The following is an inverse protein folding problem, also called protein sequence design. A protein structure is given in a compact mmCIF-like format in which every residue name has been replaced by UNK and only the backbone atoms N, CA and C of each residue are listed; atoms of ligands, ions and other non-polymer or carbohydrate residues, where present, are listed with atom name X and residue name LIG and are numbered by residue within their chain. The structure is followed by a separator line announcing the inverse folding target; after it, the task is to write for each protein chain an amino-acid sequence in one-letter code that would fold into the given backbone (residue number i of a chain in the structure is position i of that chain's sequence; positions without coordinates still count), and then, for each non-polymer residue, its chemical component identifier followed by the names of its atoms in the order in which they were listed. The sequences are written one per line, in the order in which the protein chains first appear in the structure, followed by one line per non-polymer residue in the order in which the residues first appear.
data_IF_522644787885
#
_entry.id   IF_522644787885
#
_cell.length_a   1.000
_cell.length_b   1.000
_cell.length_c   1.000
_cell.angle_alpha   90.00
_cell.angle_beta   90.00
_cell.angle_gamma   90.00
#
_symmetry.space_group_name_H-M   'P 1'
#
loop_
_entity.id
_entity.type
_entity.pdbx_description
1 polymer ?
#
# COMPACT_ATOMS: atom_id res chain seq x y z
N UNK A 1 19.44 27.33 52.51
CA UNK A 1 19.44 25.77 51.62
C UNK A 1 20.18 25.63 50.44
N UNK A 2 21.34 24.83 50.85
CA UNK A 2 22.19 24.71 49.41
C UNK A 2 21.67 23.44 49.45
N UNK A 3 21.46 23.13 48.03
CA UNK A 3 21.39 22.00 47.10
C UNK A 3 22.61 21.28 46.90
N UNK A 4 23.48 19.81 47.60
CA UNK A 4 23.88 19.32 47.37
C UNK A 4 24.41 19.27 45.93
N UNK A 5 25.43 19.08 45.29
CA UNK A 5 26.18 18.87 44.25
C UNK A 5 26.05 17.63 44.38
N UNK A 6 25.60 16.60 43.81
CA UNK A 6 25.59 15.46 43.35
C UNK A 6 27.30 15.33 42.41
N UNK A 7 28.21 15.20 43.23
CA UNK A 7 29.41 14.39 42.26
C UNK A 7 29.20 13.34 42.00
N UNK A 8 28.96 13.25 40.35
CA UNK A 8 28.94 12.05 39.27
C UNK A 8 30.47 11.36 39.83
N UNK A 9 30.53 10.11 40.31
CA UNK A 9 31.81 9.32 40.57
C UNK A 9 32.41 9.07 39.81
N UNK A 10 33.29 9.45 39.16
CA UNK A 10 33.91 8.87 37.83
C UNK A 10 34.78 7.31 37.75
N UNK A 11 33.62 6.34 38.54
CA UNK A 11 35.17 5.28 38.51
C UNK A 11 35.28 4.83 37.26
N UNK A 12 36.28 5.66 36.82
CA UNK A 12 37.27 4.70 35.75
C UNK A 12 38.27 4.18 36.60
N UNK A 13 38.62 3.00 36.40
CA UNK A 13 40.22 2.31 36.94
C UNK A 13 40.00 2.47 38.89
N UNK A 14 39.41 1.51 39.03
CA UNK A 14 40.20 0.51 40.62
C UNK A 14 40.74 -0.77 39.32
N UNK A 15 41.69 -1.29 39.89
CA UNK A 15 41.99 -2.40 39.00
C UNK A 15 41.43 -3.57 40.11
N UNK A 16 40.76 -4.75 39.81
CA UNK A 16 39.97 -5.66 40.70
C UNK A 16 40.93 -6.16 41.12
N UNK A 17 40.65 -6.54 42.95
CA UNK A 17 41.64 -7.49 44.09
C UNK A 17 41.66 -8.91 43.48
N UNK A 18 42.02 -9.07 42.71
CA UNK A 18 42.78 -10.80 42.41
C UNK A 18 43.44 -10.69 41.30
N UNK A 19 44.63 -10.75 40.97
CA UNK A 19 45.32 -11.08 39.64
C UNK A 19 44.34 -12.29 38.67
N UNK A 20 43.01 -12.15 38.45
CA UNK A 20 42.31 -12.69 37.28
C UNK A 20 42.22 -11.52 35.38
N UNK A 21 43.12 -12.13 35.14
CA UNK A 21 43.09 -11.19 33.34
C UNK A 21 41.68 -11.23 33.49
N UNK A 22 40.56 -10.69 33.84
CA UNK A 22 39.25 -11.10 32.86
C UNK A 22 39.25 -10.66 31.11
N UNK A 23 38.66 -11.18 30.23
CA UNK A 23 38.86 -11.07 28.98
C UNK A 23 38.04 -9.71 28.76
N UNK A 24 38.26 -9.28 27.45
CA UNK A 24 37.61 -8.00 27.12
C UNK A 24 35.89 -8.49 26.61
N UNK A 25 36.21 -9.55 26.35
CA UNK A 25 34.53 -10.20 25.76
C UNK A 25 33.97 -10.54 27.43
N UNK A 26 34.57 -11.23 28.61
CA UNK A 26 33.73 -11.43 29.31
C UNK A 26 33.28 -9.55 29.61
N UNK A 27 34.20 -8.82 30.32
CA UNK A 27 34.05 -7.48 30.38
C UNK A 27 32.43 -6.90 30.01
N UNK A 28 32.56 -6.94 28.31
CA UNK A 28 31.30 -6.80 27.55
C UNK A 28 30.17 -7.54 27.86
N UNK A 29 30.05 -8.47 28.30
CA UNK A 29 28.96 -9.27 28.64
C UNK A 29 28.84 -8.71 29.60
N UNK A 30 29.79 -8.44 31.19
CA UNK A 30 28.85 -7.97 31.80
C UNK A 30 28.41 -6.40 31.84
N UNK A 31 28.94 -5.67 31.05
CA UNK A 31 28.61 -4.49 30.70
C UNK A 31 27.11 -4.45 30.06
N UNK A 32 27.24 -5.23 28.77
CA UNK A 32 25.93 -5.23 28.87
C UNK A 32 24.39 -6.68 29.30
N UNK A 33 24.99 -7.04 30.22
CA UNK A 33 24.00 -7.53 31.62
C UNK A 33 23.31 -6.34 32.34
N UNK A 34 24.64 -5.55 32.58
CA UNK A 34 24.54 -4.42 34.07
C UNK A 34 22.74 -3.50 32.95
N UNK A 35 23.33 -2.74 31.63
CA UNK A 35 22.37 -2.32 30.92
C UNK A 35 21.00 -3.19 31.12
N UNK A 36 20.90 -4.34 30.57
CA UNK A 36 19.70 -4.72 30.68
C UNK A 36 18.72 -4.74 32.20
N UNK A 37 19.44 -4.96 32.92
CA UNK A 37 19.14 -4.56 34.57
C UNK A 37 18.60 -3.11 34.60
N UNK A 38 19.55 -1.88 34.55
CA UNK A 38 19.58 -0.98 34.93
C UNK A 38 18.05 -0.77 33.97
N UNK A 39 17.96 -0.97 32.98
CA UNK A 39 16.67 -0.84 32.29
C UNK A 39 15.71 -1.21 32.59
N UNK A 40 15.39 -2.54 33.06
CA UNK A 40 14.48 -3.35 33.98
C UNK A 40 13.89 -2.25 34.95
N UNK A 41 15.15 -2.13 36.02
CA UNK A 41 14.44 -1.50 37.00
C UNK A 41 13.96 0.01 37.12
N UNK A 42 14.42 0.48 36.10
CA UNK A 42 13.71 1.73 34.80
C UNK A 42 12.49 1.46 34.44
N UNK A 43 12.26 0.48 33.56
CA UNK A 43 10.78 0.43 33.62
C UNK A 43 9.84 -0.28 34.47
N UNK A 44 10.27 -0.65 35.83
CA UNK A 44 9.23 -1.30 36.41
C UNK A 44 9.30 0.36 37.77
N UNK A 45 10.47 1.09 37.91
CA UNK A 45 10.09 2.78 38.82
C UNK A 45 8.99 3.18 37.86
N UNK A 46 8.98 3.24 36.55
CA UNK A 46 8.40 4.24 35.61
C UNK A 46 7.07 3.29 35.41
N UNK A 47 6.62 2.56 35.60
CA UNK A 47 5.57 1.75 35.56
C UNK A 47 4.96 1.97 36.87
N UNK A 48 5.88 2.00 38.66
CA UNK A 48 5.19 2.10 39.32
C UNK A 48 4.52 3.57 39.76
N UNK A 49 5.49 4.82 39.33
CA UNK A 49 5.10 5.48 39.09
C UNK A 49 3.91 6.38 38.09
N UNK A 50 3.74 5.84 37.14
CA UNK A 50 2.42 5.92 35.98
C UNK A 50 1.38 5.48 37.12
N UNK A 51 1.32 4.52 37.61
CA UNK A 51 0.28 4.00 38.34
C UNK A 51 -0.30 4.43 39.29
N UNK A 52 0.58 5.15 40.35
CA UNK A 52 0.72 6.11 41.61
C UNK A 52 -0.25 7.25 40.92
N UNK A 53 0.50 7.31 39.60
CA UNK A 53 -0.61 8.67 39.28
C UNK A 53 -1.81 8.36 38.57
N UNK A 54 -1.78 7.64 38.11
CA UNK A 54 -3.27 6.89 37.98
C UNK A 54 -4.46 6.86 38.58
N UNK A 55 -3.54 6.20 40.02
CA UNK A 55 -4.93 6.52 41.15
C UNK A 55 -5.24 7.25 41.93
N UNK A 56 -4.20 8.38 41.92
CA UNK A 56 -3.83 9.75 42.36
C UNK A 56 -5.28 10.87 41.75
N UNK A 57 -4.84 10.85 40.36
CA UNK A 57 -6.03 11.77 39.74
C UNK A 57 -6.18 10.76 38.18
N UNK A 58 -7.09 9.92 37.93
CA UNK A 58 -7.56 9.06 37.23
C UNK A 58 -8.02 9.90 35.87
N UNK A 59 -8.74 10.91 36.03
CA UNK A 59 -9.17 11.70 34.46
C UNK A 59 -8.20 12.84 34.76
N UNK A 60 -7.52 13.55 34.77
CA UNK A 60 -6.28 14.23 34.48
C UNK A 60 -5.18 13.30 34.27
N UNK A 61 -4.41 12.22 34.98
CA UNK A 61 -3.89 11.09 34.12
C UNK A 61 -4.10 10.88 32.50
N UNK A 62 -5.73 10.65 32.89
CA UNK A 62 -6.00 10.27 31.21
C UNK A 62 -5.77 11.22 29.91
N UNK A 63 -5.86 12.76 30.22
CA UNK A 63 -6.35 13.46 29.89
C UNK A 63 -4.87 13.56 29.33
N UNK A 64 -3.97 13.83 30.10
CA UNK A 64 -2.71 14.11 29.92
C UNK A 64 -1.97 12.99 29.03
N UNK A 65 -2.15 11.31 29.55
CA UNK A 65 -1.46 10.78 28.77
C UNK A 65 -2.15 10.24 27.09
N UNK A 66 -3.01 11.10 26.88
CA UNK A 66 -3.67 11.53 25.55
C UNK A 66 -3.30 12.33 24.45
N UNK A 67 -2.95 13.40 25.45
CA UNK A 67 -2.36 14.98 25.07
C UNK A 67 -0.90 14.27 24.19
N UNK A 68 -0.40 13.89 25.33
CA UNK A 68 1.02 13.32 25.05
C UNK A 68 1.34 12.48 23.89
N UNK A 69 0.32 11.59 23.68
CA UNK A 69 0.24 10.68 22.74
C UNK A 69 -0.05 10.69 21.25
N UNK A 70 -1.07 12.22 21.30
CA UNK A 70 -1.23 12.98 19.73
C UNK A 70 -0.47 13.76 19.69
N UNK A 71 0.85 14.18 20.59
CA UNK A 71 1.99 15.63 20.51
C UNK A 71 2.97 14.52 19.87
N UNK A 72 3.11 13.27 20.29
CA UNK A 72 4.09 12.45 20.33
C UNK A 72 3.66 12.14 18.40
N UNK A 73 2.48 11.21 18.25
CA UNK A 73 2.19 10.79 17.01
C UNK A 73 2.22 11.75 15.95
N UNK A 74 2.10 13.14 16.03
CA UNK A 74 2.53 14.45 15.31
C UNK A 74 4.01 14.56 14.75
N UNK A 75 4.47 14.42 16.03
CA UNK A 75 6.33 14.69 15.79
C UNK A 75 7.00 13.24 15.12
N UNK A 76 6.04 11.96 14.97
CA UNK A 76 6.90 10.92 14.52
C UNK A 76 5.85 10.03 13.30
N UNK A 77 5.53 10.29 12.51
CA UNK A 77 4.26 10.26 11.64
C UNK A 77 4.62 8.93 10.95
N UNK A 78 6.38 8.70 10.59
CA UNK A 78 6.78 7.23 10.25
C UNK A 78 6.38 6.53 11.19
N UNK A 79 6.77 6.35 12.63
CA UNK A 79 7.02 5.80 13.27
C UNK A 79 5.26 5.09 13.76
N UNK A 80 4.01 5.89 13.79
CA UNK A 80 3.00 6.08 13.88
C UNK A 80 2.68 5.16 12.83
N UNK A 81 2.84 4.81 11.43
CA UNK A 81 2.83 3.77 10.02
C UNK A 81 3.56 2.61 10.45
N UNK A 82 4.82 2.60 10.85
CA UNK A 82 5.45 1.34 11.13
C UNK A 82 4.62 0.60 11.88
N UNK A 83 4.11 1.20 13.17
CA UNK A 83 3.51 0.73 14.49
C UNK A 83 1.97 -0.11 13.55
N UNK A 84 1.38 1.07 12.80
CA UNK A 84 0.40 0.39 12.43
C UNK A 84 0.11 -0.85 11.24
N UNK A 85 1.47 -0.61 10.34
CA UNK A 85 1.68 -1.77 9.60
C UNK A 85 2.12 -3.25 10.35
N UNK A 86 2.51 -2.83 11.12
CA UNK A 86 3.19 -4.35 12.16
C UNK A 86 1.85 -4.76 13.18
N UNK A 87 1.05 -4.01 13.57
CA UNK A 87 -0.18 -4.35 14.20
C UNK A 87 -1.15 -5.17 12.79
N UNK A 88 -1.30 -4.58 12.20
CA UNK A 88 -1.74 -5.29 10.88
C UNK A 88 -1.46 -6.71 10.55
N UNK A 89 -0.36 -6.71 10.34
CA UNK A 89 0.61 -7.86 10.18
C UNK A 89 0.52 -9.17 10.70
N UNK A 90 0.67 -8.56 12.60
CA UNK A 90 0.22 -9.18 13.62
C UNK A 90 -1.43 -10.06 13.68
N UNK A 91 -2.59 -8.92 13.37
CA UNK A 91 -3.84 -9.47 13.08
C UNK A 91 -3.93 -10.45 12.42
N UNK A 92 -3.58 -10.19 11.15
CA UNK A 92 -3.28 -11.45 9.69
C UNK A 92 -2.74 -12.94 10.20
N UNK A 93 -1.73 -12.80 11.01
CA UNK A 93 -0.74 -13.73 11.44
C UNK A 93 -1.59 -14.24 12.14
N UNK A 94 -2.43 -13.77 13.14
CA UNK A 94 -3.29 -14.39 14.06
C UNK A 94 -5.06 -14.51 13.58
N UNK A 95 -4.68 -14.64 12.69
CA UNK A 95 -6.26 -15.04 11.53
C UNK A 95 -7.77 -14.01 12.83
N UNK A 96 -7.03 -12.59 13.06
CA UNK A 96 -7.95 -11.73 13.95
C UNK A 96 -8.18 -10.79 13.50
N UNK A 97 -9.94 -10.44 13.47
CA UNK A 97 -10.20 -8.90 12.99
C UNK A 97 -10.00 -9.26 11.43
N UNK A 98 -10.65 -10.23 10.94
CA UNK A 98 -10.64 -10.25 9.32
C UNK A 98 -12.44 -10.89 8.72
N UNK A 99 -12.60 -9.97 7.82
CA UNK A 99 -13.35 -10.24 7.05
C UNK A 99 -13.47 -10.77 5.87
N UNK A 100 -14.12 -12.13 5.98
CA UNK A 100 -13.83 -13.07 4.47
C UNK A 100 -13.81 -12.79 3.60
N UNK A 101 -14.51 -11.81 3.35
CA UNK A 101 -14.85 -11.13 1.42
C UNK A 101 -13.87 -10.29 1.07
N UNK A 102 -13.17 -9.38 1.78
CA UNK A 102 -12.11 -8.57 1.50
C UNK A 102 -11.18 -9.08 1.30
N UNK A 103 -10.56 -10.28 2.41
CA UNK A 103 -9.45 -10.87 2.76
C UNK A 103 -8.31 -9.38 3.22
N UNK A 104 -8.66 -9.20 3.95
CA UNK A 104 -7.91 -7.53 4.58
C UNK A 104 -8.14 -7.78 5.98
N UNK A 105 -7.04 -7.74 6.54
CA UNK A 105 -6.89 -7.85 8.13
C UNK A 105 -6.96 -6.35 8.84
N UNK A 106 -7.63 -5.94 10.05
CA UNK A 106 -8.32 -4.85 10.65
C UNK A 106 -7.53 -4.79 11.53
N UNK A 107 -7.21 -3.75 12.22
CA UNK A 107 -6.18 -2.94 13.31
C UNK A 107 -6.95 -3.30 14.78
N UNK A 108 -8.74 -3.36 14.85
CA UNK A 108 -9.19 -4.05 15.83
C UNK A 108 -10.97 -4.60 15.17
N UNK A 109 -10.93 -4.92 16.59
CA UNK A 109 -12.63 -5.08 16.16
C UNK A 109 -13.89 -4.20 16.02
N UNK A 110 -13.58 -2.94 16.37
CA UNK A 110 -14.49 -1.93 16.43
C UNK A 110 -14.45 -1.65 15.24
N UNK A 111 -13.06 -1.57 14.36
CA UNK A 111 -12.64 -0.85 12.99
C UNK A 111 -13.50 -2.26 12.10
N UNK A 112 -13.82 -3.49 12.18
CA UNK A 112 -14.43 -4.90 11.47
C UNK A 112 -15.76 -4.16 11.80
N UNK A 113 -16.13 -3.56 13.28
CA UNK A 113 -17.57 -3.50 13.15
C UNK A 113 -17.69 -2.34 12.85
N UNK A 114 -17.37 -1.22 12.45
CA UNK A 114 -17.71 -0.15 11.71
C UNK A 114 -18.09 -0.33 10.15
N UNK A 115 -17.10 -1.14 9.45
CA UNK A 115 -16.98 -1.86 8.70
C UNK A 115 -18.57 -2.81 8.08
N UNK A 116 -19.20 -3.26 9.24
CA UNK A 116 -20.80 -3.95 9.06
C UNK A 116 -21.27 -3.34 8.84
N UNK A 117 -21.35 -1.72 8.45
CA UNK A 117 -22.41 -0.69 7.97
C UNK A 117 -22.81 -0.91 6.44
N UNK A 118 -23.90 -0.24 6.46
CA UNK A 118 -24.35 0.01 4.81
C UNK A 118 -23.47 0.36 3.76
N UNK A 119 -22.55 1.46 3.90
CA UNK A 119 -21.15 2.07 3.66
C UNK A 119 -20.26 0.88 2.86
N UNK A 120 -19.85 -0.31 3.82
CA UNK A 120 -18.99 -1.00 2.56
C UNK A 120 -19.55 -2.17 1.77
N UNK A 121 -20.41 -2.91 2.52
CA UNK A 121 -21.83 -2.87 1.49
C UNK A 121 -22.04 -2.50 0.22
N UNK A 122 -22.10 -0.73 0.04
CA UNK A 122 -22.41 0.07 -1.13
C UNK A 122 -21.22 -0.23 -1.97
N UNK A 123 -19.56 -0.25 -1.25
CA UNK A 123 -18.82 0.19 -2.17
C UNK A 123 -18.31 -1.52 -2.46
N UNK A 124 -18.54 -2.75 -1.65
CA UNK A 124 -18.51 -3.83 -2.50
C UNK A 124 -19.28 -3.83 -3.77
N UNK A 125 -20.51 -3.36 -3.94
CA UNK A 125 -21.65 -3.28 -4.79
C UNK A 125 -21.15 -2.17 -6.00
N UNK A 126 -20.53 -1.24 -5.63
CA UNK A 126 -20.20 -0.30 -6.55
C UNK A 126 -19.01 -0.91 -7.15
N UNK A 127 -17.74 -1.36 -6.56
CA UNK A 127 -16.80 -2.29 -7.55
C UNK A 127 -17.40 -3.76 -8.17
N UNK A 128 -17.90 -4.31 -7.62
CA UNK A 128 -18.81 -5.65 -8.09
C UNK A 128 -19.70 -5.10 -9.74
N UNK A 129 -19.96 -4.00 -9.81
CA UNK A 129 -20.59 -3.05 -10.59
C UNK A 129 -19.25 -2.61 -11.72
N UNK A 130 -18.44 -1.98 -11.02
CA UNK A 130 -17.41 -1.66 -11.56
C UNK A 130 -16.47 -2.72 -11.98
N UNK A 131 -16.45 -3.83 -11.89
CA UNK A 131 -15.63 -5.23 -12.35
C UNK A 131 -17.00 -5.28 -13.38
N UNK A 132 -18.04 -5.87 -13.22
CA UNK A 132 -18.82 -6.71 -14.22
C UNK A 132 -18.97 -5.08 -15.52
N UNK A 133 -19.13 -3.76 -15.40
CA UNK A 133 -18.96 -2.95 -16.30
C UNK A 133 -17.45 -2.74 -17.02
N UNK A 134 -16.50 -2.54 -16.24
CA UNK A 134 -15.24 -2.76 -16.50
C UNK A 134 -15.00 -3.31 -17.52
N UNK A 135 -15.09 -5.44 -17.63
CA UNK A 135 -15.45 -6.06 -18.35
C UNK A 135 -15.92 -5.80 -20.00
N UNK A 136 -17.28 -5.23 -19.49
CA UNK A 136 -17.42 -4.43 -21.13
C UNK A 136 -17.02 -3.54 -21.78
N UNK A 137 -16.27 -2.70 -21.12
CA UNK A 137 -15.39 -1.63 -21.51
C UNK A 137 -14.04 -2.24 -21.88
N UNK A 138 -13.49 -3.02 -21.77
CA UNK A 138 -12.50 -4.23 -22.32
C UNK A 138 -12.73 -4.75 -23.47
N UNK A 139 -13.87 -5.43 -23.66
CA UNK A 139 -14.62 -6.08 -24.18
C UNK A 139 -14.89 -5.20 -25.40
N UNK A 140 -15.38 -4.55 -25.29
CA UNK A 140 -15.99 -3.28 -26.16
C UNK A 140 -14.25 -2.76 -26.79
N UNK A 141 -13.45 -2.03 -26.15
CA UNK A 141 -11.85 -1.82 -26.74
C UNK A 141 -11.52 -2.99 -27.83
N UNK A 142 -11.60 -4.49 -27.23
CA UNK A 142 -10.99 -5.46 -28.50
C UNK A 142 -11.83 -5.65 -29.04
N UNK A 143 -12.99 -5.22 -29.20
CA UNK A 143 -14.04 -5.55 -30.50
C UNK A 143 -13.50 -4.01 -31.16
N UNK A 144 -13.22 -3.28 -31.05
CA UNK A 144 -12.64 -1.56 -31.85
C UNK A 144 -11.58 -2.07 -32.28
N UNK A 145 -10.41 -3.02 -31.58
CA UNK A 145 -9.01 -3.11 -32.08
C UNK A 145 -9.07 -4.40 -32.90
N UNK A 146 -10.02 -5.25 -33.14
CA UNK A 146 -10.31 -6.09 -33.48
C UNK A 146 -11.00 -5.64 -35.30
N UNK A 147 -11.82 -4.43 -34.93
CA UNK A 147 -12.76 -3.95 -36.12
C UNK A 147 -11.51 -3.01 -37.39
N UNK A 148 -10.61 -2.80 -36.68
CA UNK A 148 -9.48 -1.77 -36.86
C UNK A 148 -8.23 -2.43 -37.48
N UNK A 149 -7.98 -3.83 -37.52
CA UNK A 149 -7.17 -5.00 -37.60
C UNK A 149 -7.68 -5.04 -38.89
N UNK A 150 -9.27 -5.64 -39.09
CA UNK A 150 -9.78 -6.30 -39.89
C UNK A 150 -9.83 -5.05 -41.44
N UNK A 151 -9.93 -4.12 -40.82
CA UNK A 151 -10.12 -2.74 -41.80
C UNK A 151 -8.51 -2.15 -42.41
N UNK A 152 -7.69 -2.49 -42.18
CA UNK A 152 -6.70 -2.54 -42.09
C UNK A 152 -5.99 -3.66 -43.26
N UNK A 153 -6.51 -4.56 -42.66
CA UNK A 153 -6.23 -6.05 -43.40
C UNK A 153 -6.59 -5.92 -44.46
N UNK A 154 -8.21 -5.57 -44.98
CA UNK A 154 -8.61 -4.94 -46.18
C UNK A 154 -8.40 -4.21 -46.79
N UNK A 155 -7.90 -3.17 -46.34
CA UNK A 155 -6.76 -2.25 -47.10
C UNK A 155 -5.83 -2.38 -47.54
N UNK A 156 -5.00 -4.02 -46.84
CA UNK A 156 -3.95 -4.14 -47.56
C UNK A 156 -3.71 -4.89 -48.62
N UNK A 157 -5.03 -6.06 -48.91
CA UNK A 157 -5.97 -6.67 -49.83
C UNK A 157 -6.01 -5.70 -50.97
N UNK A 158 -6.56 -4.80 -50.94
CA UNK A 158 -7.21 -3.95 -51.73
C UNK A 158 -5.76 -2.78 -52.73
N UNK A 159 -4.92 -2.37 -51.78
CA UNK A 159 -4.25 -2.08 -52.32
C UNK A 159 -2.96 -2.50 -53.39
N UNK A 160 -3.14 -3.68 -53.80
CA UNK A 160 -2.68 -4.26 -54.62
C UNK A 160 -3.19 -4.47 -55.80
N UNK A 161 -4.82 -4.14 -56.07
CA UNK A 161 -5.79 -3.72 -56.91
C UNK A 161 -5.68 -2.32 -57.45
N UNK A 162 -5.50 -1.17 -56.50
CA UNK A 162 -5.46 -0.16 -57.02
C UNK A 162 -4.69 0.47 -57.75
N UNK A 163 -3.47 -0.31 -57.27
CA UNK A 163 -1.92 0.40 -57.75
C UNK A 163 -2.21 -0.46 -59.93
N UNK A 164 -2.58 -1.40 -59.71
CA UNK A 164 -3.02 -2.25 -61.26
C UNK A 164 -3.83 -1.18 -61.85
N UNK A 165 -4.54 -0.24 -61.42
CA UNK A 165 -5.38 1.02 -61.77
C UNK A 165 -4.21 1.91 -62.73
N UNK A 166 -3.50 1.87 -62.37
CA UNK A 166 -2.96 3.13 -63.06
C UNK A 166 -1.55 3.07 -63.55
N UNK A 167 -1.22 1.68 -64.53
CA UNK A 167 -0.36 1.94 -65.25
C UNK A 167 -1.08 2.14 -66.48
N UNK A 168 -0.03 3.36 -67.30
CA UNK A 168 -0.72 3.57 -68.57
C UNK A 168 -0.70 2.40 -69.50
N UNK A 169 -1.61 1.78 -69.55
CA UNK A 169 -1.60 0.64 -70.57
C UNK A 169 -1.79 2.02 -72.41
N UNK A 170 -0.77 1.60 -73.28
CA UNK A 170 -0.57 3.00 -74.23
C UNK A 170 -1.84 2.00 -75.40
N UNK A 171 -2.72 3.19 -75.53
CA UNK A 171 -3.73 3.06 -77.41
C UNK A 171 -3.99 1.59 -77.38
N UNK A 172 -5.33 1.79 -76.69
CA UNK A 172 -6.70 1.22 -77.94
C UNK A 172 -8.10 1.23 -77.62
N UNK A 173 -8.92 2.00 -77.94
CA UNK A 173 -10.66 2.39 -77.44
C UNK A 173 -10.87 0.90 -77.06
N UNK A 174 -11.62 1.03 -75.49
CA UNK A 174 -12.34 0.42 -74.60
C UNK A 174 -13.21 0.97 -73.56
N UNK A 175 -14.26 1.74 -73.75
CA UNK A 175 -14.75 2.30 -72.53
C UNK A 175 -14.86 0.92 -71.31
N UNK A 176 -14.10 1.45 -70.22
CA UNK A 176 -14.33 0.93 -69.26
C UNK A 176 -14.92 1.86 -68.03
N UNK A 177 -15.99 1.30 -66.88
CA UNK A 177 -16.29 2.20 -66.09
C UNK A 177 -14.84 2.64 -65.02
N UNK A 178 -14.93 3.55 -64.88
CA UNK A 178 -14.30 4.00 -64.08
C UNK A 178 -15.05 4.12 -62.33
N UNK A 179 -14.99 2.79 -61.64
CA UNK A 179 -15.60 2.96 -60.42
C UNK A 179 -14.95 3.81 -59.39
N UNK A 180 -15.55 4.99 -59.24
CA UNK A 180 -15.08 5.56 -58.36
C UNK A 180 -15.15 5.58 -57.13
N UNK A 181 -14.22 5.98 -55.92
CA UNK A 181 -14.25 5.63 -54.07
C UNK A 181 -15.31 5.77 -54.08
N UNK A 182 -16.25 6.43 -54.28
CA UNK A 182 -17.80 6.69 -53.81
C UNK A 182 -18.75 5.37 -53.92
N UNK A 183 -18.28 5.14 -55.35
CA UNK A 183 -19.06 3.67 -55.43
C UNK A 183 -18.64 2.35 -54.58
N UNK A 184 -17.53 2.22 -54.24
CA UNK A 184 -17.03 1.47 -53.33
C UNK A 184 -17.43 1.73 -51.76
N UNK A 185 -17.31 3.15 -51.30
CA UNK A 185 -18.13 3.38 -50.00
C UNK A 185 -19.97 3.21 -50.22
N UNK A 186 -20.26 2.94 -51.33
CA UNK A 186 -21.35 2.64 -50.91
C UNK A 186 -22.35 1.08 -51.14
N UNK A 187 -21.10 0.45 -51.82
CA UNK A 187 -20.69 -1.35 -51.51
C UNK A 187 -20.62 -1.48 -50.35
N UNK A 188 -19.96 -1.04 -49.79
CA UNK A 188 -19.11 -1.78 -47.97
C UNK A 188 -20.48 -1.09 -47.13
N UNK A 189 -21.25 0.06 -47.48
CA UNK A 189 -22.22 0.06 -46.18
C UNK A 189 -23.62 -0.68 -46.07
N UNK A 190 -23.89 -1.34 -47.79
CA UNK A 190 -24.78 -2.12 -48.38
C UNK A 190 -24.33 -3.86 -47.69
N UNK A 191 -23.52 -3.86 -47.51
CA UNK A 191 -23.28 -5.64 -46.78
C UNK A 191 -23.73 -5.57 -45.12
N UNK A 192 -24.70 -6.51 -45.39
CA UNK A 192 -25.34 -6.74 -43.94
C UNK A 192 -24.03 -7.74 -42.61
N UNK A 193 -24.12 -7.18 -41.42
CA UNK A 193 -23.38 -8.15 -40.75
C UNK A 193 -24.39 -9.14 -40.00
#
# INVERSE_FOLDING_TARGET
MHRGSSQFSSHSKEPIRSGLEISSDILAMNTALRRERDHEVDLTKSRKHRAKQRTADPIGYAKRVTADKAAWAQKNPQRVLDIAARVKSKAKDSNRFFYEDCNEPFTSQSALDSLKTDKHAKQLTLAEQFREEGQHILLFINKIFRFAQAKLSMMDTLSPMLVYSQRPMDDEAGVRPIITLQTIYDILERSPV
#
